data_IF_605344745313
#
_entry.id   IF_605344745313
#
_cell.length_a   1.000
_cell.length_b   1.000
_cell.length_c   1.000
_cell.angle_alpha   90.00
_cell.angle_beta   90.00
_cell.angle_gamma   90.00
#
_symmetry.space_group_name_H-M   'P 1'
#
loop_
_entity.id
_entity.type
_entity.pdbx_description
1 polymer ?
#
# COMPACT_ATOMS: atom_id res chain seq x y z
N UNK A 1 12.63 -68.95 96.53
CA UNK A 1 11.25 -69.12 98.08
C UNK A 1 10.10 -68.17 97.76
N UNK A 2 9.28 -69.46 98.24
CA UNK A 2 9.12 -70.57 98.90
C UNK A 2 8.06 -71.44 97.58
N UNK A 3 8.53 -72.33 97.75
CA UNK A 3 7.81 -73.75 97.22
C UNK A 3 6.56 -73.98 98.06
N UNK A 4 5.62 -74.10 96.92
CA UNK A 4 4.26 -75.00 97.88
C UNK A 4 3.93 -75.52 97.62
N UNK A 5 3.30 -76.29 99.14
CA UNK A 5 3.44 -77.80 99.50
C UNK A 5 2.55 -78.30 97.99
N UNK A 6 3.63 -79.82 97.92
CA UNK A 6 2.90 -80.96 96.85
C UNK A 6 1.59 -81.43 98.09
N UNK A 7 0.53 -80.88 97.50
CA UNK A 7 -0.77 -82.08 97.59
C UNK A 7 -0.81 -83.21 97.76
N UNK A 8 -1.19 -84.19 98.19
CA UNK A 8 -0.96 -85.93 97.82
C UNK A 8 -1.39 -85.88 96.45
N UNK A 9 -0.62 -86.37 95.31
CA UNK A 9 -1.10 -86.95 94.29
C UNK A 9 -2.17 -88.13 94.77
N UNK A 10 -3.54 -88.10 94.44
CA UNK A 10 -4.63 -88.52 94.45
C UNK A 10 -4.66 -88.82 92.72
N UNK A 11 -4.61 -90.49 92.67
CA UNK A 11 -4.50 -91.02 91.45
C UNK A 11 -5.51 -91.32 91.32
N UNK A 12 -6.97 -90.52 91.07
CA UNK A 12 -8.24 -90.63 90.39
C UNK A 12 -7.94 -91.66 89.43
N UNK A 13 -8.26 -92.57 89.47
CA UNK A 13 -8.32 -93.62 87.87
C UNK A 13 -9.26 -92.66 87.29
N UNK A 14 -9.72 -92.77 85.73
CA UNK A 14 -10.48 -92.36 85.02
C UNK A 14 -11.60 -93.67 85.06
N UNK A 15 -12.57 -93.41 85.21
CA UNK A 15 -14.21 -94.41 84.52
C UNK A 15 -13.58 -94.37 83.60
N UNK A 16 -13.43 -94.69 82.16
CA UNK A 16 -13.97 -94.87 80.63
C UNK A 16 -15.48 -95.61 81.12
N UNK A 17 -16.49 -94.56 80.51
CA UNK A 17 -17.81 -95.00 80.22
C UNK A 17 -18.77 -93.74 80.76
N UNK A 18 -18.97 -93.30 79.70
CA UNK A 18 -19.86 -91.77 79.86
C UNK A 18 -21.66 -92.46 79.39
N UNK A 19 -22.08 -92.37 80.12
CA UNK A 19 -23.60 -92.77 80.21
C UNK A 19 -24.54 -93.91 80.24
N UNK A 20 -24.56 -94.45 81.89
CA UNK A 20 -25.65 -95.78 81.64
C UNK A 20 -27.03 -95.34 81.07
N UNK A 21 -27.70 -96.25 80.66
CA UNK A 21 -29.35 -96.39 80.33
C UNK A 21 -30.25 -95.83 81.41
N UNK A 22 -29.92 -95.62 82.17
CA UNK A 22 -30.75 -95.61 83.41
C UNK A 22 -30.52 -93.82 84.44
N UNK A 23 -29.87 -92.86 83.54
CA UNK A 23 -30.64 -91.43 83.80
C UNK A 23 -29.84 -91.43 85.25
N UNK A 24 -28.77 -92.24 85.71
CA UNK A 24 -28.41 -91.63 86.75
C UNK A 24 -26.68 -90.77 86.80
N UNK A 25 -26.84 -89.64 87.27
CA UNK A 25 -25.62 -88.82 87.23
C UNK A 25 -24.24 -89.93 87.74
N UNK A 26 -22.93 -90.50 87.26
CA UNK A 26 -22.01 -90.78 87.85
C UNK A 26 -21.08 -89.92 88.32
N UNK A 27 -21.04 -88.78 88.67
CA UNK A 27 -21.04 -87.73 89.72
C UNK A 27 -21.73 -86.51 89.87
N UNK A 28 -22.06 -85.88 91.21
CA UNK A 28 -22.98 -85.01 91.45
C UNK A 28 -22.96 -83.83 90.97
N UNK A 29 -21.44 -83.36 90.25
CA UNK A 29 -20.76 -82.18 89.60
C UNK A 29 -20.75 -82.04 88.28
N UNK A 30 -20.83 -80.96 88.04
CA UNK A 30 -21.23 -80.13 86.48
C UNK A 30 -19.87 -79.30 86.39
N UNK A 31 -19.08 -79.41 85.46
CA UNK A 31 -18.34 -78.25 85.15
C UNK A 31 -18.57 -77.57 84.41
N UNK A 32 -18.97 -76.01 84.33
CA UNK A 32 -19.39 -75.29 82.94
C UNK A 32 -18.33 -75.29 82.14
N UNK A 33 -18.32 -75.62 80.54
CA UNK A 33 -16.95 -74.75 79.91
C UNK A 33 -16.49 -73.75 79.06
N UNK A 34 -17.88 -72.88 79.67
CA UNK A 34 -17.87 -71.27 79.46
C UNK A 34 -16.56 -70.69 80.62
N UNK A 35 -17.36 -71.08 82.13
CA UNK A 35 -17.29 -70.12 82.81
C UNK A 35 -15.88 -70.66 83.84
N UNK A 36 -15.99 -71.77 83.72
CA UNK A 36 -15.02 -73.04 84.87
C UNK A 36 -15.64 -73.45 86.13
N UNK A 37 -17.26 -72.79 86.37
CA UNK A 37 -17.96 -72.82 87.56
C UNK A 37 -18.21 -74.22 87.82
N UNK A 38 -18.14 -74.96 88.92
CA UNK A 38 -18.66 -76.35 89.39
C UNK A 38 -19.65 -75.83 90.08
N UNK A 39 -21.09 -76.48 89.76
CA UNK A 39 -21.87 -76.56 89.50
C UNK A 39 -22.79 -77.80 90.26
N UNK A 40 -23.10 -77.86 91.46
CA UNK A 40 -23.61 -79.00 92.30
C UNK A 40 -25.05 -79.39 91.66
N UNK A 41 -25.61 -80.89 91.15
CA UNK A 41 -26.95 -81.11 90.87
C UNK A 41 -27.08 -82.04 92.67
N UNK A 42 -28.35 -81.14 93.22
CA UNK A 42 -28.77 -82.02 94.15
C UNK A 42 -29.63 -83.36 94.06
N UNK A 43 -28.43 -84.38 93.78
CA UNK A 43 -28.69 -85.98 93.77
C UNK A 43 -29.70 -86.74 94.88
N UNK A 44 -30.19 -85.32 96.10
CA UNK A 44 -30.72 -86.18 97.33
C UNK A 44 -32.29 -86.69 96.96
N UNK A 45 -32.98 -86.43 95.84
CA UNK A 45 -34.31 -87.17 95.52
C UNK A 45 -33.53 -88.51 94.44
N UNK A 46 -32.88 -88.50 94.44
CA UNK A 46 -32.09 -89.97 93.31
C UNK A 46 -31.47 -90.80 94.57
N UNK A 47 -31.38 -90.53 95.83
CA UNK A 47 -30.43 -91.45 96.99
C UNK A 47 -31.66 -92.57 97.45
N UNK A 48 -33.08 -92.22 97.23
CA UNK A 48 -33.51 -93.65 97.28
C UNK A 48 -33.47 -94.65 96.52
N UNK A 49 -32.82 -94.57 95.26
CA UNK A 49 -32.35 -95.65 94.92
C UNK A 49 -30.84 -96.92 95.52
N UNK A 50 -30.30 -95.69 96.07
CA UNK A 50 -28.77 -96.08 96.80
C UNK A 50 -29.23 -96.82 97.87
N UNK A 51 -30.13 -96.29 98.47
CA UNK A 51 -29.89 -97.33 99.96
C UNK A 51 -31.06 -98.67 100.16
N UNK A 52 -31.29 -99.10 98.57
CA UNK A 52 -31.47 -100.72 98.97
C UNK A 52 -30.38 -101.28 98.35
N UNK A 53 -28.81 -100.73 98.11
CA UNK A 53 -28.14 -101.82 97.98
C UNK A 53 -27.05 -101.53 99.16
N UNK A 54 -27.21 -100.66 100.03
CA UNK A 54 -25.80 -100.60 100.75
C UNK A 54 -26.78 -101.14 102.35
N UNK A 55 -27.76 -101.58 102.46
CA UNK A 55 -28.09 -102.76 103.61
C UNK A 55 -28.42 -103.90 103.01
N UNK A 56 -27.35 -105.03 103.13
CA UNK A 56 -27.43 -106.24 102.91
C UNK A 56 -28.33 -107.31 103.20
N UNK A 57 -29.88 -107.13 102.47
CA UNK A 57 -30.61 -108.01 102.08
C UNK A 57 -30.94 -108.62 100.95
N UNK A 58 -30.97 -110.25 100.86
CA UNK A 58 -31.12 -110.96 99.79
C UNK A 58 -32.05 -110.94 98.45
N UNK A 59 -31.89 -110.96 97.24
CA UNK A 59 -32.08 -110.38 96.10
C UNK A 59 -33.67 -111.11 96.47
N UNK A 60 -35.13 -109.85 96.31
CA UNK A 60 -35.88 -110.79 96.75
C UNK A 60 -36.95 -110.64 95.08
N UNK A 61 -37.66 -112.13 94.35
CA UNK A 61 -37.68 -112.42 93.46
C UNK A 61 -38.60 -111.29 92.69
N UNK A 62 -38.05 -111.41 91.03
CA UNK A 62 -38.53 -110.72 90.14
C UNK A 62 -40.09 -110.79 89.88
N UNK A 63 -39.91 -109.72 89.68
CA UNK A 63 -42.32 -109.46 89.17
C UNK A 63 -42.98 -108.15 89.50
N UNK A 64 -43.09 -108.41 90.81
CA UNK A 64 -44.00 -107.16 91.38
C UNK A 64 -43.80 -105.59 92.06
N UNK A 65 -42.19 -105.30 91.87
CA UNK A 65 -41.60 -104.30 91.95
C UNK A 65 -41.23 -103.30 90.80
N UNK A 66 -41.11 -104.18 89.83
CA UNK A 66 -40.73 -103.40 88.52
C UNK A 66 -41.67 -101.68 87.78
N UNK A 67 -42.96 -102.65 88.05
CA UNK A 67 -43.98 -101.50 88.09
C UNK A 67 -43.94 -100.19 88.89
N UNK A 68 -43.95 -100.73 90.12
CA UNK A 68 -43.73 -99.16 91.22
C UNK A 68 -42.35 -98.55 91.13
N UNK A 69 -41.37 -99.22 90.74
CA UNK A 69 -40.05 -98.55 90.38
C UNK A 69 -40.71 -97.35 89.34
N UNK A 70 -41.23 -98.18 88.16
CA UNK A 70 -41.36 -97.21 86.72
C UNK A 70 -42.36 -96.78 87.11
N UNK A 71 -43.18 -96.89 87.71
CA UNK A 71 -44.65 -95.48 88.38
C UNK A 71 -43.75 -94.70 89.02
N UNK A 72 -42.76 -94.98 89.76
CA UNK A 72 -42.24 -93.93 91.11
C UNK A 72 -41.25 -92.73 89.60
N UNK A 73 -40.58 -93.81 89.32
CA UNK A 73 -39.60 -92.93 88.08
C UNK A 73 -39.98 -91.99 87.04
N UNK A 74 -41.27 -92.37 86.55
CA UNK A 74 -42.42 -91.62 85.57
C UNK A 74 -43.12 -90.16 86.16
N UNK A 75 -43.21 -90.59 87.53
CA UNK A 75 -43.90 -89.81 88.09
C UNK A 75 -42.83 -88.26 88.88
N UNK A 76 -41.31 -88.70 88.66
CA UNK A 76 -39.90 -87.68 88.57
C UNK A 76 -40.72 -86.71 87.71
N UNK A 77 -40.53 -85.64 87.75
CA UNK A 77 -40.48 -84.73 87.34
C UNK A 77 -39.16 -84.11 86.22
N UNK A 78 -38.47 -84.48 84.80
CA UNK A 78 -37.88 -84.03 84.57
C UNK A 78 -36.78 -83.40 85.62
N UNK A 79 -35.00 -83.50 85.53
CA UNK A 79 -34.91 -82.59 86.17
C UNK A 79 -34.01 -81.99 85.02
N UNK A 80 -34.63 -80.13 85.66
CA UNK A 80 -33.93 -78.83 84.91
C UNK A 80 -32.85 -78.97 85.16
N UNK A 81 -31.53 -79.10 84.05
CA UNK A 81 -30.16 -79.00 84.58
C UNK A 81 -30.19 -77.31 85.38
N UNK A 82 -29.51 -77.19 86.31
CA UNK A 82 -29.17 -76.28 87.36
C UNK A 82 -28.46 -75.36 86.04
N UNK A 83 -28.47 -73.98 86.04
CA UNK A 83 -28.23 -73.22 85.54
C UNK A 83 -26.60 -72.58 85.88
N UNK A 84 -25.32 -72.71 85.22
CA UNK A 84 -24.38 -72.18 85.42
C UNK A 84 -24.49 -71.18 86.58
N UNK A 85 -23.49 -71.46 87.94
CA UNK A 85 -23.38 -70.17 88.89
C UNK A 85 -22.37 -69.41 88.55
N UNK A 86 -21.94 -69.29 87.32
CA UNK A 86 -20.71 -68.57 86.81
C UNK A 86 -21.28 -67.30 85.97
N UNK A 87 -21.92 -68.32 84.14
CA UNK A 87 -22.58 -67.43 83.03
C UNK A 87 -23.91 -67.48 83.17
N UNK A 88 -24.56 -68.17 83.81
CA UNK A 88 -25.72 -68.49 84.46
C UNK A 88 -26.98 -68.76 82.72
N UNK A 89 -26.06 -70.01 81.80
CA UNK A 89 -26.45 -70.58 80.78
C UNK A 89 -26.21 -71.99 81.31
N UNK A 90 -27.36 -72.67 80.68
CA UNK A 90 -27.57 -74.49 80.75
C UNK A 90 -26.77 -74.90 79.62
N UNK A 91 -26.41 -74.15 78.34
CA UNK A 91 -25.87 -74.89 76.88
C UNK A 91 -24.60 -75.50 77.16
N UNK A 92 -23.58 -75.10 77.83
CA UNK A 92 -22.14 -75.45 77.66
C UNK A 92 -21.41 -76.61 79.47
N UNK A 93 -22.55 -77.25 80.22
CA UNK A 93 -22.49 -77.88 81.52
C UNK A 93 -21.93 -79.07 80.54
N UNK A 94 -21.00 -79.48 81.30
CA UNK A 94 -20.03 -81.00 81.12
C UNK A 94 -20.08 -81.52 82.29
N UNK A 95 -20.60 -83.23 82.70
CA UNK A 95 -20.72 -83.69 83.89
C UNK A 95 -19.10 -84.70 83.92
N UNK A 96 -19.17 -84.21 85.34
CA UNK A 96 -17.63 -84.03 86.27
C UNK A 96 -17.42 -83.00 86.56
N UNK A 97 -15.90 -83.30 87.38
CA UNK A 97 -15.33 -82.53 88.07
C UNK A 97 -14.00 -82.45 86.69
N UNK A 98 -14.20 -81.18 85.53
CA UNK A 98 -13.48 -81.08 84.56
C UNK A 98 -12.33 -79.51 84.50
N UNK A 99 -11.22 -80.06 84.53
CA UNK A 99 -10.67 -78.49 84.63
C UNK A 99 -10.36 -77.53 83.39
N UNK A 100 -11.03 -76.93 82.63
CA UNK A 100 -11.73 -76.67 81.87
C UNK A 100 -10.60 -74.76 81.11
N UNK A 101 -9.79 -74.65 82.35
CA UNK A 101 -9.02 -73.46 82.37
C UNK A 101 -8.09 -73.31 81.19
N UNK A 102 -6.98 -74.42 80.44
CA UNK A 102 -6.51 -74.47 79.93
C UNK A 102 -7.32 -74.17 78.63
N UNK A 103 -8.22 -75.22 78.14
CA UNK A 103 -9.05 -74.52 77.05
C UNK A 103 -9.59 -73.39 76.78
N UNK A 104 -10.14 -72.60 78.35
CA UNK A 104 -10.50 -71.36 78.28
C UNK A 104 -9.34 -70.18 78.11
N UNK A 105 -7.96 -70.49 78.54
CA UNK A 105 -6.97 -69.84 78.46
C UNK A 105 -6.19 -69.55 76.80
N UNK A 106 -6.45 -70.88 76.31
CA UNK A 106 -6.04 -71.23 75.03
C UNK A 106 -7.33 -70.26 73.66
N UNK A 107 -8.62 -70.49 74.00
CA UNK A 107 -9.49 -69.73 73.34
C UNK A 107 -9.22 -68.32 73.42
N UNK A 108 -9.01 -67.89 74.99
CA UNK A 108 -8.34 -65.92 75.36
C UNK A 108 -7.44 -65.53 74.10
N UNK A 109 -6.37 -66.83 74.10
CA UNK A 109 -5.13 -66.33 73.50
C UNK A 109 -5.62 -66.39 71.99
N UNK A 110 -6.40 -67.29 71.73
CA UNK A 110 -6.84 -67.12 69.96
C UNK A 110 -7.41 -65.88 69.88
N UNK A 111 -8.19 -65.68 70.80
CA UNK A 111 -9.19 -64.04 70.61
C UNK A 111 -8.40 -62.85 70.36
N UNK A 112 -7.34 -63.36 71.12
CA UNK A 112 -6.21 -61.92 71.37
C UNK A 112 -5.56 -61.87 70.06
N UNK A 113 -5.02 -63.31 69.76
CA UNK A 113 -4.19 -63.03 68.36
C UNK A 113 -4.93 -62.87 67.30
N UNK A 114 -6.32 -63.57 67.21
CA UNK A 114 -7.48 -62.73 66.01
C UNK A 114 -7.58 -61.49 66.30
N UNK A 115 -7.31 -60.40 67.28
CA UNK A 115 -7.70 -59.57 67.52
C UNK A 115 -6.30 -58.68 67.01
N UNK A 116 -5.23 -59.04 67.78
CA UNK A 116 -4.18 -58.21 66.98
C UNK A 116 -3.92 -58.80 65.30
N UNK A 117 -4.08 -59.46 64.89
CA UNK A 117 -3.91 -60.11 63.10
C UNK A 117 -4.82 -59.19 62.46
N UNK A 118 -6.10 -58.78 63.48
CA UNK A 118 -6.66 -57.83 62.44
C UNK A 118 -6.66 -55.64 62.83
N UNK A 119 -6.18 -55.74 63.84
CA UNK A 119 -5.54 -54.46 64.34
C UNK A 119 -4.50 -54.05 63.10
N UNK A 120 -3.82 -55.41 62.54
CA UNK A 120 -2.24 -55.19 61.69
C UNK A 120 -3.03 -54.81 60.48
N UNK A 121 -3.84 -55.76 60.28
CA UNK A 121 -4.61 -55.79 58.70
C UNK A 121 -5.22 -54.55 58.37
N UNK A 122 -6.02 -53.86 59.83
CA UNK A 122 -6.72 -52.91 59.17
C UNK A 122 -5.31 -51.72 59.20
N UNK A 123 -4.18 -51.58 60.07
CA UNK A 123 -3.15 -50.58 59.75
C UNK A 123 -2.66 -50.49 58.55
N UNK A 124 -2.29 -51.89 57.94
CA UNK A 124 -1.51 -52.38 56.69
C UNK A 124 -3.18 -51.55 55.83
N UNK A 125 -4.27 -51.58 55.68
CA UNK A 125 -4.87 -51.19 54.94
C UNK A 125 -5.44 -49.45 55.02
N UNK A 126 -5.09 -48.65 55.86
CA UNK A 126 -5.05 -47.57 56.67
C UNK A 126 -4.08 -46.89 56.07
N UNK A 127 -2.77 -46.99 55.86
CA UNK A 127 -1.89 -47.15 54.89
C UNK A 127 -1.39 -47.09 53.96
N UNK A 128 -1.96 -48.20 53.67
CA UNK A 128 -2.15 -48.32 51.78
C UNK A 128 -3.37 -47.68 51.37
N UNK A 129 -4.41 -47.00 51.86
CA UNK A 129 -5.26 -46.20 51.83
C UNK A 129 -4.72 -44.61 51.54
N UNK A 130 -4.20 -44.45 52.93
CA UNK A 130 -3.26 -42.94 52.92
C UNK A 130 -2.10 -42.45 52.00
N UNK A 131 -1.99 -43.99 51.74
CA UNK A 131 -0.79 -43.95 50.51
C UNK A 131 -1.33 -43.35 49.13
N UNK A 132 -2.32 -44.12 48.62
CA UNK A 132 -3.26 -43.49 47.48
C UNK A 132 -3.75 -41.97 47.34
N UNK A 133 -4.28 -41.76 48.33
CA UNK A 133 -4.89 -40.35 48.91
C UNK A 133 -3.46 -39.35 48.17
N UNK A 134 -2.50 -39.78 48.91
CA UNK A 134 -1.47 -38.69 48.97
C UNK A 134 -0.82 -38.65 47.32
N UNK A 135 -0.87 -40.15 46.70
CA UNK A 135 -0.43 -40.10 45.29
C UNK A 135 -1.39 -39.00 44.51
N UNK A 136 -2.69 -39.36 45.06
CA UNK A 136 -3.91 -39.56 43.90
C UNK A 136 -3.67 -37.17 43.65
N UNK A 137 -3.78 -37.06 45.08
CA UNK A 137 -3.60 -35.50 45.65
C UNK A 137 -2.10 -34.67 44.95
N UNK A 138 -1.18 -35.64 45.02
CA UNK A 138 0.24 -35.18 44.15
C UNK A 138 -0.01 -35.15 42.75
N UNK A 139 -0.60 -36.22 42.03
CA UNK A 139 -1.14 -35.59 40.94
C UNK A 139 -1.82 -34.78 40.47
N UNK A 140 -3.08 -34.52 41.11
CA UNK A 140 -3.46 -33.01 41.13
C UNK A 140 -3.01 -32.17 41.16
N UNK A 141 -1.99 -31.66 42.21
CA UNK A 141 -1.53 -30.61 42.29
C UNK A 141 -0.27 -30.22 41.26
N UNK A 142 0.26 -32.14 40.69
CA UNK A 142 1.76 -31.67 39.47
C UNK A 142 0.53 -31.21 38.26
N UNK A 143 -0.88 -31.91 37.85
CA UNK A 143 -1.28 -31.51 36.77
C UNK A 143 -1.93 -29.99 36.92
N UNK A 144 -2.22 -29.12 38.42
CA UNK A 144 -2.33 -27.98 38.29
C UNK A 144 -1.44 -27.19 37.79
N UNK A 145 0.03 -27.58 38.49
CA UNK A 145 0.95 -26.88 38.22
C UNK A 145 1.62 -27.02 36.74
N UNK A 146 1.32 -27.72 36.16
CA UNK A 146 2.00 -28.15 34.66
C UNK A 146 0.81 -26.91 33.66
N UNK A 147 -0.33 -27.22 34.49
CA UNK A 147 -1.56 -26.08 33.57
C UNK A 147 -0.84 -24.62 33.49
N UNK A 148 -1.24 -24.24 34.90
CA UNK A 148 -0.42 -22.93 35.32
C UNK A 148 0.95 -22.75 34.45
N UNK A 149 2.21 -23.37 34.51
CA UNK A 149 3.65 -23.16 33.82
C UNK A 149 3.42 -23.02 32.13
N UNK A 150 1.84 -23.95 31.61
CA UNK A 150 1.80 -24.13 30.42
C UNK A 150 1.07 -22.94 30.19
N UNK A 151 0.12 -22.08 30.73
CA UNK A 151 0.17 -20.30 30.54
C UNK A 151 1.22 -19.43 30.41
N UNK A 152 1.87 -19.73 31.80
CA UNK A 152 2.78 -18.67 31.83
C UNK A 152 3.81 -18.78 30.63
N UNK A 153 4.53 -20.10 30.30
CA UNK A 153 4.98 -20.42 29.15
C UNK A 153 4.38 -20.15 27.77
N UNK A 154 3.46 -19.61 27.85
CA UNK A 154 2.52 -19.36 26.83
C UNK A 154 2.89 -17.68 26.73
N UNK A 155 2.27 -17.00 27.96
CA UNK A 155 2.71 -15.63 27.72
C UNK A 155 4.08 -15.28 27.52
N UNK A 156 4.75 -15.69 28.05
CA UNK A 156 6.27 -15.89 27.76
C UNK A 156 6.85 -15.66 26.53
N UNK A 157 6.15 -16.91 25.91
CA UNK A 157 6.76 -17.32 24.57
C UNK A 157 5.96 -15.88 23.73
N UNK A 158 4.86 -14.98 24.03
CA UNK A 158 4.35 -14.15 23.64
C UNK A 158 4.79 -12.79 23.86
N UNK A 159 4.94 -12.54 24.39
CA UNK A 159 5.98 -11.29 25.00
C UNK A 159 7.17 -11.08 24.52
N UNK A 160 7.95 -12.66 24.84
CA UNK A 160 9.57 -12.84 23.91
C UNK A 160 9.19 -12.63 22.88
N UNK A 161 8.29 -13.39 21.72
CA UNK A 161 7.93 -13.09 19.80
C UNK A 161 7.68 -11.55 20.01
N UNK A 162 7.11 -10.62 20.95
CA UNK A 162 6.67 -9.46 20.33
C UNK A 162 8.09 -8.34 20.79
N UNK A 163 8.73 -8.55 21.72
CA UNK A 163 9.75 -8.09 22.12
C UNK A 163 10.98 -8.08 21.00
N UNK A 164 11.39 -9.40 20.42
CA UNK A 164 12.19 -9.93 19.20
C UNK A 164 12.38 -9.08 18.38
N UNK A 165 10.49 -9.21 17.64
CA UNK A 165 10.05 -8.27 16.70
C UNK A 165 10.02 -6.89 16.82
N UNK A 166 9.93 -6.38 18.22
CA UNK A 166 10.25 -4.55 18.05
C UNK A 166 11.72 -4.40 18.33
N UNK A 167 12.44 -5.32 18.69
CA UNK A 167 14.22 -4.98 18.37
C UNK A 167 14.50 -4.99 16.98
N UNK A 168 14.26 -6.26 16.70
CA UNK A 168 14.52 -6.41 15.02
C UNK A 168 14.40 -5.15 14.02
N UNK A 169 12.94 -4.94 14.03
CA UNK A 169 12.20 -3.93 13.76
C UNK A 169 13.04 -2.64 13.85
N UNK A 170 13.16 -2.36 14.84
CA UNK A 170 14.43 -0.54 15.38
C UNK A 170 15.50 -1.09 14.74
N UNK A 171 16.47 -1.97 14.79
CA UNK A 171 17.46 -2.53 14.13
C UNK A 171 17.62 -2.41 12.89
N UNK A 172 16.34 -2.90 12.02
CA UNK A 172 16.57 -2.70 10.79
C UNK A 172 16.37 -0.85 10.22
N UNK A 173 15.66 -0.51 10.96
CA UNK A 173 15.09 0.83 11.11
C UNK A 173 16.45 2.07 10.55
N UNK A 174 17.35 1.32 12.17
CA UNK A 174 18.93 2.28 12.18
C UNK A 174 19.73 1.98 11.32
N UNK A 175 19.79 0.65 10.84
CA UNK A 175 20.83 0.26 9.93
C UNK A 175 20.40 0.94 8.60
N UNK A 176 19.54 0.66 8.32
CA UNK A 176 18.78 1.58 6.66
C UNK A 176 19.19 3.36 7.08
N UNK A 177 19.02 3.84 8.43
CA UNK A 177 18.92 5.08 8.28
C UNK A 177 20.48 5.17 8.57
N UNK A 178 21.57 4.52 8.74
CA UNK A 178 23.34 4.11 8.89
C UNK A 178 23.63 4.26 7.04
N UNK A 179 22.71 3.31 6.79
CA UNK A 179 23.24 3.40 5.00
C UNK A 179 22.58 4.91 3.93
N UNK A 180 21.59 5.22 5.10
CA UNK A 180 21.59 6.83 3.87
C UNK A 180 22.21 7.80 4.62
N UNK A 181 22.76 7.45 5.56
CA UNK A 181 23.91 8.60 6.01
C UNK A 181 25.02 8.12 5.28
N UNK A 182 25.38 7.22 5.28
CA UNK A 182 26.66 6.46 4.33
C UNK A 182 26.72 7.04 3.19
N UNK A 183 25.34 7.11 2.29
CA UNK A 183 24.87 6.89 1.09
C UNK A 183 25.04 8.92 0.49
N UNK A 184 24.91 9.31 1.84
CA UNK A 184 24.95 10.82 1.51
C UNK A 184 25.97 11.47 0.73
N UNK A 185 25.76 13.01 0.46
CA UNK A 185 27.00 13.29 -0.33
C UNK A 185 27.82 14.03 0.85
N UNK A 186 29.28 13.92 0.58
CA UNK A 186 30.03 14.64 1.84
C UNK A 186 29.49 16.12 1.68
N UNK A 187 29.67 17.01 1.46
CA UNK A 187 29.17 18.13 1.10
C UNK A 187 27.60 18.61 1.94
N UNK A 188 26.90 17.04 1.96
CA UNK A 188 25.16 17.60 3.07
C UNK A 188 25.64 17.02 4.28
N UNK A 189 26.64 16.51 3.92
CA UNK A 189 26.90 15.90 6.03
C UNK A 189 27.88 16.88 6.72
N UNK A 190 28.97 17.84 5.94
CA UNK A 190 29.43 18.87 6.37
C UNK A 190 28.06 19.83 7.34
N UNK A 191 27.59 19.80 6.00
CA UNK A 191 26.41 21.17 6.55
C UNK A 191 25.62 20.30 7.72
N UNK A 192 25.09 19.26 7.79
CA UNK A 192 24.22 19.04 8.71
C UNK A 192 24.94 18.21 9.95
N UNK A 193 26.51 18.41 9.90
CA UNK A 193 27.02 18.43 11.24
C UNK A 193 27.65 19.96 11.46
N UNK A 194 27.30 20.71 10.65
CA UNK A 194 27.51 22.21 10.82
C UNK A 194 27.10 22.63 11.88
N UNK A 195 27.13 22.89 13.64
CA UNK A 195 26.26 23.51 14.83
C UNK A 195 25.43 24.54 14.18
N UNK A 196 26.72 25.82 13.50
CA UNK A 196 26.28 27.07 13.34
C UNK A 196 25.52 27.56 12.29
N UNK A 197 24.42 26.36 11.70
CA UNK A 197 23.68 26.25 10.78
C UNK A 197 22.16 26.35 10.70
N UNK A 198 22.08 25.83 12.42
CA UNK A 198 20.93 25.49 12.72
C UNK A 198 21.21 25.93 14.63
N UNK A 199 19.60 26.12 14.47
CA UNK A 199 18.82 27.24 15.31
C UNK A 199 19.46 25.67 16.81
N UNK A 200 19.99 26.66 17.99
CA UNK A 200 20.62 26.38 19.18
C UNK A 200 19.45 25.23 20.13
N UNK A 201 18.36 25.53 19.65
CA UNK A 201 17.05 24.35 20.48
C UNK A 201 17.19 22.56 19.93
N UNK A 202 18.44 22.69 18.37
CA UNK A 202 18.24 21.22 17.93
C UNK A 202 19.88 20.33 18.84
N UNK A 203 19.43 19.47 19.16
CA UNK A 203 20.39 18.43 19.85
C UNK A 203 21.70 18.65 18.73
N UNK A 204 22.82 18.64 19.38
CA UNK A 204 24.12 18.07 18.84
C UNK A 204 23.92 17.15 17.45
N UNK A 205 24.69 16.92 16.67
CA UNK A 205 25.12 15.29 16.11
C UNK A 205 26.30 15.23 15.85
N UNK A 206 26.78 13.87 15.49
CA UNK A 206 28.26 13.62 15.80
C UNK A 206 28.00 12.49 14.28
N UNK A 207 29.53 11.91 13.79
CA UNK A 207 29.07 11.08 13.12
C UNK A 207 30.71 10.58 13.20
N UNK A 208 30.99 9.16 12.79
CA UNK A 208 32.23 8.42 12.44
C UNK A 208 32.50 8.62 11.31
N UNK A 209 34.05 8.10 11.48
CA UNK A 209 34.87 8.11 9.87
C UNK A 209 35.92 6.95 10.31
N UNK A 210 36.79 6.36 9.36
CA UNK A 210 37.55 5.18 9.56
C UNK A 210 37.24 3.71 9.47
N UNK A 211 37.74 3.20 10.56
CA UNK A 211 37.40 1.84 10.85
C UNK A 211 36.02 1.80 11.55
N UNK A 212 35.73 2.64 12.71
CA UNK A 212 34.76 2.42 13.50
C UNK A 212 33.21 2.49 12.66
N UNK A 213 33.48 3.42 11.31
CA UNK A 213 32.54 3.44 10.39
C UNK A 213 32.02 2.16 9.60
N UNK A 214 32.99 1.47 9.72
CA UNK A 214 32.80 -0.24 9.24
C UNK A 214 32.45 -0.83 9.63
N UNK A 215 32.94 -0.90 11.05
CA UNK A 215 32.04 -1.85 12.12
C UNK A 215 30.45 -1.62 12.38
N UNK A 216 30.13 -0.11 12.33
CA UNK A 216 28.83 0.40 12.44
C UNK A 216 27.98 0.30 11.13
N UNK A 217 28.28 0.19 10.15
CA UNK A 217 27.83 -0.24 8.48
C UNK A 217 27.34 -1.86 8.80
N UNK A 218 28.45 -2.69 9.12
CA UNK A 218 28.29 -4.24 9.35
C UNK A 218 27.28 -4.55 10.44
N UNK A 219 27.42 -3.70 12.03
CA UNK A 219 26.21 -4.30 12.43
C UNK A 219 26.92 -2.76 13.82
N UNK A 220 25.81 -2.35 13.85
CA UNK A 220 26.25 -1.11 15.19
C UNK A 220 26.23 -1.42 16.32
N UNK A 221 25.44 -2.64 17.18
CA UNK A 221 25.27 -2.97 17.85
C UNK A 221 26.61 -3.50 18.65
N UNK A 222 26.99 -4.39 17.87
CA UNK A 222 28.89 -4.91 18.29
C UNK A 222 29.59 -3.41 18.28
N UNK A 223 29.69 -2.12 17.55
CA UNK A 223 30.37 -0.89 18.04
C UNK A 223 29.80 -0.65 19.40
N UNK A 224 28.68 -0.59 19.90
CA UNK A 224 27.88 -0.27 20.91
C UNK A 224 28.34 -0.95 21.86
N UNK A 225 28.54 -2.27 22.36
CA UNK A 225 28.86 -3.12 23.35
C UNK A 225 30.78 -2.70 22.79
N UNK A 226 31.44 -2.54 21.80
CA UNK A 226 32.98 -2.34 22.21
C UNK A 226 32.98 -0.79 22.71
N UNK A 227 32.12 0.00 22.74
CA UNK A 227 32.12 1.22 23.49
C UNK A 227 31.61 1.56 24.86
N UNK A 228 30.95 0.26 25.31
CA UNK A 228 30.73 0.14 26.50
C UNK A 228 29.71 1.83 27.14
N UNK A 229 30.11 2.30 28.51
CA UNK A 229 28.98 3.27 29.00
C UNK A 229 29.69 4.87 28.00
N UNK A 230 30.06 4.82 27.32
CA UNK A 230 30.42 6.38 26.28
C UNK A 230 29.46 6.56 25.29
N UNK A 231 28.98 6.02 24.82
CA UNK A 231 27.52 5.55 23.91
C UNK A 231 26.66 4.27 24.48
N UNK A 232 25.42 5.16 24.61
CA UNK A 232 24.32 4.27 25.05
C UNK A 232 23.88 4.26 23.74
N UNK A 233 22.46 2.89 23.62
CA UNK A 233 21.92 2.31 22.79
C UNK A 233 21.40 3.61 22.32
N UNK A 234 20.35 4.56 23.14
CA UNK A 234 19.45 5.55 22.89
C UNK A 234 19.34 6.60 22.51
N UNK A 235 21.21 6.97 22.72
CA UNK A 235 21.70 8.53 22.13
C UNK A 235 22.25 8.05 21.26
N UNK A 236 22.80 6.80 20.36
CA UNK A 236 23.01 6.82 19.08
C UNK A 236 22.03 5.90 18.16
N UNK A 237 20.90 5.50 18.61
CA UNK A 237 19.85 5.57 17.55
C UNK A 237 18.88 6.83 17.26
N UNK A 238 19.08 7.85 18.61
CA UNK A 238 18.13 9.00 18.63
C UNK A 238 19.16 9.42 17.32
N UNK A 239 20.45 9.53 17.23
CA UNK A 239 20.99 10.85 16.71
C UNK A 239 20.89 10.15 15.05
N UNK A 240 21.07 8.74 15.03
CA UNK A 240 21.13 8.56 13.39
C UNK A 240 19.78 8.65 13.34
N UNK A 241 18.44 8.73 13.94
CA UNK A 241 17.03 8.89 13.40
C UNK A 241 17.55 10.66 13.01
N UNK A 242 17.75 11.10 13.88
CA UNK A 242 17.81 12.76 14.00
C UNK A 242 18.70 13.13 12.50
N UNK A 243 19.90 12.16 12.13
CA UNK A 243 20.75 13.10 11.34
C UNK A 243 19.85 12.78 9.62
N UNK A 244 19.15 11.43 9.67
CA UNK A 244 17.96 11.16 8.97
C UNK A 244 17.45 12.23 8.28
N UNK A 245 16.43 12.56 9.64
CA UNK A 245 15.43 13.56 9.59
C UNK A 245 16.30 14.74 8.61
N UNK A 246 17.38 15.42 9.35
CA UNK A 246 18.19 16.52 8.93
C UNK A 246 18.62 15.95 7.33
N UNK A 247 19.32 15.61 7.22
CA UNK A 247 19.47 14.81 5.67
C UNK A 247 18.35 15.33 4.46
N UNK A 248 17.19 14.35 4.83
CA UNK A 248 16.16 14.14 4.31
C UNK A 248 15.44 15.68 4.25
N UNK A 249 15.43 16.79 5.34
CA UNK A 249 14.94 18.10 5.31
C UNK A 249 15.64 19.02 4.42
N UNK A 250 17.13 18.59 4.02
CA UNK A 250 17.73 19.44 3.65
C UNK A 250 17.42 18.51 1.90
N UNK A 251 17.39 17.32 1.36
CA UNK A 251 17.11 16.97 0.30
C UNK A 251 16.24 17.95 -0.11
N UNK A 252 14.40 17.88 0.75
CA UNK A 252 13.51 18.34 0.05
C UNK A 252 13.31 19.96 -0.21
N UNK A 253 13.94 20.31 0.49
CA UNK A 253 14.41 22.13 0.51
C UNK A 253 15.16 22.34 -0.66
N UNK A 254 16.06 21.59 -1.23
CA UNK A 254 17.06 21.32 -2.65
C UNK A 254 16.17 21.13 -3.64
N UNK A 255 15.38 19.78 -3.49
CA UNK A 255 14.39 19.23 -4.98
C UNK A 255 13.29 20.52 -4.96
N UNK A 256 12.73 21.24 -4.20
CA UNK A 256 12.27 22.58 -3.81
C UNK A 256 12.42 23.50 -4.79
N UNK A 257 13.78 23.71 -4.47
CA UNK A 257 14.33 24.90 -5.46
C UNK A 257 14.78 24.65 -6.64
N UNK A 258 15.25 23.43 -7.07
CA UNK A 258 15.27 22.35 -8.59
C UNK A 258 14.09 22.32 -9.18
N UNK A 259 12.93 22.22 -8.67
CA UNK A 259 11.48 22.31 -9.16
C UNK A 259 11.08 23.58 -9.10
N UNK A 260 11.00 24.62 -8.34
CA UNK A 260 10.91 26.01 -8.69
C UNK A 260 11.62 27.05 -10.06
N UNK A 261 12.85 26.26 -9.78
CA UNK A 261 13.67 26.97 -10.98
C UNK A 261 13.38 26.49 -12.66
N UNK A 262 13.20 24.61 -12.46
CA UNK A 262 12.47 24.61 -13.69
C UNK A 262 11.43 24.57 -13.78
N UNK A 263 10.30 25.00 -13.46
CA UNK A 263 8.98 25.63 -13.55
C UNK A 263 8.79 26.46 -14.40
N UNK A 264 10.06 27.82 -13.48
CA UNK A 264 10.15 29.07 -13.44
C UNK A 264 10.91 29.23 -14.90
N UNK A 265 11.62 27.99 -15.53
CA UNK A 265 12.55 27.93 -16.91
C UNK A 265 11.35 27.77 -18.05
N UNK A 266 10.28 26.82 -17.52
CA UNK A 266 9.40 26.54 -18.42
C UNK A 266 8.49 27.55 -18.67
N UNK A 267 8.41 28.06 -17.34
CA UNK A 267 7.13 29.75 -17.91
C UNK A 267 8.00 30.56 -18.46
N UNK A 268 9.21 30.72 -18.44
CA UNK A 268 10.00 32.00 -19.75
C UNK A 268 10.27 31.19 -21.09
N UNK A 269 10.21 30.26 -21.07
CA UNK A 269 10.48 29.67 -22.54
C UNK A 269 8.99 29.46 -23.19
N UNK A 270 7.88 29.10 -22.40
CA UNK A 270 6.23 29.02 -23.20
C UNK A 270 5.94 30.67 -23.14
N UNK A 271 6.71 32.02 -22.27
CA UNK A 271 5.73 33.40 -22.71
C UNK A 271 6.93 33.70 -24.23
N UNK A 272 7.99 33.40 -24.33
CA UNK A 272 9.30 33.57 -25.62
C UNK A 272 8.66 33.31 -26.13
N UNK A 273 7.64 31.97 -26.60
CA UNK A 273 7.32 31.58 -28.05
C UNK A 273 6.03 32.41 -28.29
N UNK A 274 5.26 32.33 -26.71
CA UNK A 274 3.86 33.44 -27.11
C UNK A 274 4.13 34.50 -27.55
N UNK A 275 4.95 35.37 -27.49
CA UNK A 275 5.57 36.87 -27.35
C UNK A 275 6.41 36.64 -29.24
N UNK A 276 6.77 35.58 -29.72
CA UNK A 276 7.47 35.30 -30.84
C UNK A 276 6.22 35.49 -32.02
N UNK A 277 4.92 34.67 -31.40
CA UNK A 277 3.90 34.55 -32.33
C UNK A 277 2.95 35.42 -32.22
N UNK A 278 2.91 36.52 -31.51
CA UNK A 278 2.11 37.36 -31.58
C UNK A 278 2.83 38.51 -32.30
N UNK A 279 4.43 39.14 -31.99
CA UNK A 279 5.42 39.68 -32.92
C UNK A 279 4.96 39.01 -34.79
N UNK A 280 4.92 38.55 -34.80
CA UNK A 280 4.18 37.56 -36.47
C UNK A 280 3.35 38.33 -36.67
N UNK A 281 2.28 38.20 -35.65
CA UNK A 281 0.96 38.79 -36.10
C UNK A 281 0.72 40.37 -35.96
N UNK A 282 1.95 41.15 -35.19
CA UNK A 282 2.15 42.15 -35.43
C UNK A 282 2.78 42.93 -36.57
N UNK A 283 4.00 42.17 -37.35
CA UNK A 283 4.36 42.35 -38.60
C UNK A 283 3.64 42.26 -39.51
N UNK A 284 2.27 40.90 -39.88
CA UNK A 284 1.64 40.77 -40.62
C UNK A 284 0.37 42.09 -40.65
N UNK A 285 -0.19 42.72 -39.45
CA UNK A 285 -0.85 43.64 -39.02
C UNK A 285 -0.05 44.97 -39.81
N UNK A 286 1.26 44.95 -39.96
CA UNK A 286 1.74 46.33 -39.92
C UNK A 286 2.11 45.84 -41.55
N UNK A 287 2.25 45.21 -42.38
CA UNK A 287 2.36 44.96 -43.53
C UNK A 287 1.34 45.04 -44.11
N UNK A 288 0.09 44.83 -43.85
CA UNK A 288 -1.23 45.35 -44.57
C UNK A 288 -1.50 46.44 -44.21
N UNK A 289 -1.59 47.37 -42.75
CA UNK A 289 -0.93 48.40 -42.83
C UNK A 289 -0.87 49.57 -44.03
N UNK A 290 0.43 49.49 -44.13
CA UNK A 290 1.36 49.58 -45.22
C UNK A 290 1.24 49.23 -46.53
N UNK A 291 0.61 48.62 -46.51
CA UNK A 291 -0.28 48.16 -47.97
C UNK A 291 -0.99 49.22 -48.19
N UNK A 292 -2.60 49.45 -47.66
CA UNK A 292 -3.41 50.22 -47.30
C UNK A 292 -2.82 51.48 -47.41
N UNK A 293 -1.88 52.18 -46.93
CA UNK A 293 -1.64 53.81 -46.47
C UNK A 293 -0.87 53.24 -48.16
N UNK A 294 0.03 52.34 -48.72
CA UNK A 294 0.74 52.74 -50.12
C UNK A 294 -0.93 53.02 -51.08
N UNK A 295 -1.67 52.43 -50.87
CA UNK A 295 -2.89 51.81 -52.14
C UNK A 295 -3.56 53.42 -51.88
N UNK A 296 -3.35 54.20 -50.57
CA UNK A 296 -4.22 55.57 -50.38
C UNK A 296 -3.25 56.60 -50.91
N UNK A 297 -2.07 56.50 -50.82
CA UNK A 297 -0.76 57.04 -51.38
C UNK A 297 -0.72 57.22 -52.26
N UNK A 298 -0.97 56.28 -53.36
CA UNK A 298 -1.26 56.28 -54.84
C UNK A 298 -2.44 56.67 -55.50
N UNK A 299 -3.36 56.61 -54.79
CA UNK A 299 -4.65 57.00 -55.72
C UNK A 299 -4.31 58.34 -54.88
N UNK A 300 -4.25 59.36 -54.17
CA UNK A 300 -4.10 60.54 -53.67
C UNK A 300 -3.31 61.49 -54.73
N UNK A 301 -1.61 61.04 -54.77
CA UNK A 301 -0.57 60.97 -55.88
C UNK A 301 -1.18 61.06 -57.04
N UNK A 302 -2.36 60.07 -57.79
CA UNK A 302 -2.54 60.06 -58.94
C UNK A 302 -3.74 60.82 -59.57
N UNK A 303 -5.20 61.38 -58.56
CA UNK A 303 -5.25 62.23 -58.24
C UNK A 303 -4.78 64.07 -58.59
N UNK A 304 -3.83 63.95 -57.95
CA UNK A 304 -2.92 65.37 -57.91
C UNK A 304 -2.14 65.35 -59.44
N UNK A 305 -1.49 63.96 -59.86
CA UNK A 305 -1.06 63.92 -61.34
C UNK A 305 -1.90 64.07 -62.33
N UNK A 306 -2.75 63.54 -61.97
CA UNK A 306 -4.25 63.81 -63.05
C UNK A 306 -4.84 65.16 -62.85
N UNK A 307 -4.86 65.74 -62.03
CA UNK A 307 -4.89 67.55 -62.06
C UNK A 307 -4.15 68.51 -62.74
N UNK A 308 -2.59 67.91 -62.30
CA UNK A 308 -1.87 68.73 -62.91
C UNK A 308 -1.49 68.33 -64.39
N UNK A 309 -1.75 67.16 -64.96
CA UNK A 309 -1.51 67.08 -66.84
C UNK A 309 -2.85 67.42 -67.16
N UNK A 310 -3.96 67.44 -66.66
CA UNK A 310 -4.88 68.13 -67.11
C UNK A 310 -5.01 69.91 -67.48
N UNK A 311 -4.45 70.42 -66.08
CA UNK A 311 -4.00 71.83 -66.31
C UNK A 311 -2.88 72.09 -67.34
N UNK A 312 -2.10 71.43 -67.40
CA UNK A 312 -0.52 71.57 -68.84
C UNK A 312 -0.94 71.13 -69.69
N UNK A 313 -2.35 69.86 -70.17
CA UNK A 313 -2.99 69.96 -71.14
C UNK A 313 -3.76 71.12 -71.77
N UNK A 314 -4.49 71.95 -70.65
CA UNK A 314 -5.52 73.23 -70.71
C UNK A 314 -4.23 74.52 -71.37
N UNK A 315 -3.02 74.09 -70.79
CA UNK A 315 -2.25 75.48 -71.08
C UNK A 315 -1.59 75.36 -72.48
N UNK A 316 -1.28 73.80 -72.61
CA UNK A 316 -0.76 73.62 -74.18
C UNK A 316 -1.58 73.85 -75.27
N UNK A 317 -3.36 73.61 -75.15
CA UNK A 317 -4.08 74.31 -75.79
C UNK A 317 -4.36 75.47 -76.20
N UNK A 318 -4.16 76.65 -75.11
CA UNK A 318 -3.89 77.60 -74.68
C UNK A 318 -2.65 78.51 -75.09
N UNK A 319 -2.00 78.23 -75.22
CA UNK A 319 -0.53 78.34 -76.40
C UNK A 319 -0.48 78.01 -77.57
N UNK A 320 -0.82 76.86 -77.80
CA UNK A 320 -1.60 76.28 -79.61
C UNK A 320 -2.41 77.32 -79.57
N UNK A 321 -3.40 77.62 -79.29
CA UNK A 321 -4.26 79.27 -79.73
C UNK A 321 -3.73 80.48 -79.91
N UNK A 322 -2.61 80.61 -78.90
CA UNK A 322 -2.25 82.01 -79.11
C UNK A 322 -1.17 81.91 -80.36
N UNK A 323 -0.33 80.47 -80.77
CA UNK A 323 0.53 80.55 -81.83
C UNK A 323 0.26 80.26 -83.33
N UNK A 324 -1.50 79.90 -83.50
CA UNK A 324 -2.41 79.90 -84.26
C UNK A 324 -2.73 81.56 -84.65
N UNK A 325 -3.62 82.30 -83.23
CA UNK A 325 -3.77 83.78 -83.76
C UNK A 325 -2.58 84.49 -84.54
N UNK A 326 -1.29 83.94 -83.74
CA UNK A 326 -0.18 84.88 -84.15
C UNK A 326 -0.11 84.47 -85.73
N UNK A 327 -0.16 83.55 -85.90
CA UNK A 327 -0.15 82.93 -87.69
C UNK A 327 -1.16 83.36 -88.24
N UNK A 328 -2.65 83.40 -88.28
CA UNK A 328 -3.18 84.42 -88.91
C UNK A 328 -3.05 85.78 -88.78
N UNK A 329 -2.70 86.35 -87.46
CA UNK A 329 -2.41 87.71 -88.20
C UNK A 329 -0.95 88.28 -89.05
N UNK A 330 0.00 87.23 -88.56
CA UNK A 330 1.30 87.04 -89.88
C UNK A 330 0.85 86.74 -91.66
N UNK A 331 0.04 86.42 -91.61
CA UNK A 331 -0.86 85.04 -93.06
C UNK A 331 -1.89 86.58 -93.28
N UNK A 332 -2.89 87.50 -92.85
CA UNK A 332 -3.55 88.17 -92.83
C UNK A 332 -2.42 89.92 -93.19
N UNK A 333 -1.30 89.87 -92.54
CA UNK A 333 -0.37 90.58 -92.78
C UNK A 333 0.43 90.91 -94.42
N UNK A 334 0.74 89.55 -94.16
CA UNK A 334 1.49 88.88 -95.87
C UNK A 334 0.30 89.06 -96.89
N UNK A 335 -1.08 88.79 -97.06
CA UNK A 335 -1.91 89.13 -97.70
C UNK A 335 -2.43 90.82 -98.36
N UNK A 336 -1.71 91.30 -97.19
CA UNK A 336 -2.18 93.00 -97.41
C UNK A 336 -0.84 93.50 -97.93
N UNK A 337 -0.01 92.94 -98.01
CA UNK A 337 1.57 93.11 -98.52
C UNK A 337 1.31 92.42 -99.86
N UNK A 338 1.19 91.16 -100.35
CA UNK A 338 0.81 90.99 -101.49
C UNK A 338 -0.23 92.00 -102.35
N UNK A 339 -1.48 92.24 -101.49
CA UNK A 339 -2.53 93.34 -102.26
C UNK A 339 -1.92 94.73 -102.70
N UNK A 340 -0.82 95.03 -101.82
CA UNK A 340 -0.52 96.26 -101.87
C UNK A 340 0.95 96.03 -103.40
N UNK A 341 1.46 95.23 -103.23
CA UNK A 341 2.53 94.84 -104.43
C UNK A 341 1.32 94.84 -105.61
N UNK A 342 0.36 94.20 -105.56
CA UNK A 342 -0.19 93.88 -106.35
C UNK A 342 -1.33 94.86 -107.15
N UNK A 343 -1.27 96.36 -106.29
CA UNK A 343 -1.82 97.69 -106.49
C UNK A 343 -0.73 98.53 -107.28
N UNK A 344 0.44 98.42 -106.65
CA UNK A 344 1.55 98.78 -107.32
C UNK A 344 2.14 98.44 -108.61
N UNK A 345 2.27 96.76 -108.99
CA UNK A 345 1.57 96.25 -109.98
C UNK A 345 0.91 96.58 -111.18
N UNK A 346 -0.33 96.70 -110.51
CA UNK A 346 -1.34 97.00 -111.78
C UNK A 346 -1.55 98.72 -112.06
N UNK A 347 -1.06 99.46 -111.14
CA UNK A 347 -0.24 101.00 -111.47
C UNK A 347 0.74 101.19 -112.33
N UNK A 348 2.07 100.86 -112.28
CA UNK A 348 2.96 100.47 -112.79
C UNK A 348 2.76 100.08 -114.68
N UNK A 349 1.99 98.75 -114.40
CA UNK A 349 1.30 98.35 -115.61
C UNK A 349 0.21 99.50 -116.28
N UNK A 350 -0.60 100.15 -115.55
CA UNK A 350 -1.53 101.72 -116.32
C UNK A 350 -0.31 102.76 -116.90
N UNK A 351 0.86 102.83 -116.07
CA UNK A 351 1.58 103.63 -116.92
C UNK A 351 2.26 103.09 -118.01
N UNK A 352 2.63 101.66 -117.69
CA UNK A 352 3.24 101.20 -118.76
C UNK A 352 2.17 100.81 -119.89
N UNK A 353 1.28 100.59 -119.96
CA UNK A 353 0.26 100.12 -121.21
C UNK A 353 -0.14 101.97 -121.65
N UNK A 354 -0.22 103.43 -120.64
CA UNK A 354 -0.23 104.35 -121.06
C UNK A 354 1.23 104.62 -121.94
N UNK A 355 2.01 104.60 -121.53
CA UNK A 355 3.52 104.69 -122.20
C UNK A 355 3.56 103.93 -123.84
N UNK A 356 2.82 102.67 -123.61
CA UNK A 356 3.24 102.09 -125.11
C UNK A 356 2.08 102.46 -126.03
N UNK A 357 0.99 103.15 -125.59
CA UNK A 357 0.12 103.23 -126.26
C UNK A 357 0.06 104.86 -127.28
N UNK A 358 1.70 105.65 -126.80
CA UNK A 358 2.32 106.97 -126.85
C UNK A 358 3.39 106.35 -128.13
N UNK A 359 3.56 105.10 -128.28
CA UNK A 359 5.05 104.86 -128.89
C UNK A 359 4.97 104.22 -129.67
N UNK A 360 3.71 102.95 -130.27
CA UNK A 360 3.65 102.50 -131.19
C UNK A 360 1.28 102.65 -131.72
N UNK A 361 1.17 103.05 -132.99
CA UNK A 361 -0.21 102.68 -133.45
C UNK A 361 0.38 101.19 -133.93
N UNK A 362 -0.23 100.45 -133.78
CA UNK A 362 -0.23 98.38 -134.33
C UNK A 362 -1.20 97.97 -134.17
N UNK A 363 -2.15 97.70 -135.12
CA UNK A 363 -2.22 96.79 -136.06
C UNK A 363 -1.45 95.35 -135.70
N UNK A 364 -1.55 94.53 -135.30
CA UNK A 364 -0.63 93.36 -135.37
C UNK A 364 -1.40 92.43 -134.33
N UNK A 365 -2.33 91.20 -135.57
CA UNK A 365 -2.43 90.22 -135.55
C UNK A 365 -1.20 89.20 -135.05
N UNK A 366 -1.59 88.79 -133.35
CA UNK A 366 -1.02 87.91 -132.90
C UNK A 366 -1.16 86.17 -133.69
N UNK A 367 -0.12 86.20 -134.08
CA UNK A 367 -0.13 84.32 -134.97
C UNK A 367 -0.22 83.22 -133.49
N UNK A 368 -1.40 82.35 -133.94
CA UNK A 368 -1.33 81.15 -132.92
C UNK A 368 -0.33 80.18 -132.72
N UNK A 369 0.43 80.36 -133.19
CA UNK A 369 2.22 79.83 -132.81
C UNK A 369 2.61 79.95 -131.61
N UNK A 370 2.72 81.18 -131.84
CA UNK A 370 3.62 82.14 -130.48
C UNK A 370 2.85 81.75 -129.39
N UNK A 371 1.45 81.87 -129.28
CA UNK A 371 0.93 81.21 -128.10
C UNK A 371 1.19 79.83 -127.55
N UNK A 372 1.37 78.89 -128.15
CA UNK A 372 1.25 77.95 -127.93
C UNK A 372 3.14 77.13 -127.73
N UNK A 373 4.12 77.66 -127.95
CA UNK A 373 5.35 77.96 -127.07
C UNK A 373 5.57 78.72 -126.05
N UNK A 374 5.05 79.10 -126.00
CA UNK A 374 4.97 80.17 -124.26
C UNK A 374 3.89 79.12 -123.32
N UNK A 375 3.29 78.11 -123.81
CA UNK A 375 2.12 77.43 -122.75
C UNK A 375 3.51 75.98 -122.78
N UNK A 376 4.36 75.71 -123.70
CA UNK A 376 5.46 74.69 -123.93
C UNK A 376 6.70 75.13 -122.80
N UNK A 377 6.84 76.18 -123.01
CA UNK A 377 8.15 76.67 -121.52
C UNK A 377 7.26 76.53 -120.40
N UNK A 378 5.59 76.99 -120.23
CA UNK A 378 5.57 77.18 -118.74
C UNK A 378 5.77 75.53 -118.66
N UNK A 379 5.12 74.66 -119.61
CA UNK A 379 5.15 73.39 -119.14
C UNK A 379 6.26 72.26 -118.52
N UNK A 380 7.28 72.55 -119.51
CA UNK A 380 8.97 72.88 -119.41
C UNK A 380 9.31 72.95 -117.97
N UNK A 381 8.92 73.79 -117.51
CA UNK A 381 9.42 74.25 -116.35
C UNK A 381 8.59 74.22 -115.17
N UNK A 382 7.73 73.68 -114.91
CA UNK A 382 6.71 72.66 -114.25
C UNK A 382 7.21 70.98 -114.10
N UNK A 383 7.82 70.71 -114.96
CA UNK A 383 8.76 69.57 -114.61
C UNK A 383 9.35 69.79 -114.89
N UNK A 384 11.08 70.42 -114.83
CA UNK A 384 11.54 71.10 -114.37
C UNK A 384 12.08 71.45 -112.73
N UNK A 385 11.27 71.85 -112.63
CA UNK A 385 11.08 71.89 -110.67
C UNK A 385 9.69 71.04 -110.17
N UNK A 386 8.96 70.74 -110.84
CA UNK A 386 7.99 70.24 -109.60
C UNK A 386 8.02 68.77 -109.39
N UNK A 387 9.23 68.07 -109.54
CA UNK A 387 9.03 66.32 -109.19
C UNK A 387 10.20 66.08 -108.14
N UNK A 388 10.53 67.44 -107.09
CA UNK A 388 11.52 66.88 -105.66
C UNK A 388 10.58 66.91 -104.63
N UNK A 389 9.81 65.38 -104.56
CA UNK A 389 8.98 64.75 -103.20
C UNK A 389 10.40 65.16 -102.46
N UNK A 390 9.61 66.66 -101.05
CA UNK A 390 10.79 66.72 -100.24
C UNK A 390 11.37 65.17 -99.39
N UNK A 391 12.18 65.50 -98.96
CA UNK A 391 13.35 64.35 -97.66
C UNK A 391 11.98 63.89 -96.75
N UNK A 392 11.40 64.62 -96.34
CA UNK A 392 10.33 64.41 -95.10
C UNK A 392 9.16 63.82 -95.49
N UNK A 393 8.46 63.90 -96.88
CA UNK A 393 7.50 62.98 -97.48
C UNK A 393 8.08 61.73 -97.88
N UNK A 394 9.25 61.52 -98.14
CA UNK A 394 10.24 60.23 -98.31
C UNK A 394 9.96 59.68 -97.08
N UNK A 395 10.42 60.41 -95.95
CA UNK A 395 10.58 59.90 -94.76
C UNK A 395 9.28 59.20 -94.09
N UNK A 396 8.08 59.89 -94.69
CA UNK A 396 6.55 59.63 -93.90
C UNK A 396 6.55 58.36 -94.97
N UNK A 397 6.63 58.14 -96.27
CA UNK A 397 6.47 56.85 -96.78
C UNK A 397 7.47 55.61 -96.69
N UNK A 398 8.24 55.70 -95.85
CA UNK A 398 9.33 54.67 -95.34
C UNK A 398 8.67 54.75 -94.09
N UNK A 399 8.21 55.64 -92.80
CA UNK A 399 7.35 55.08 -91.54
C UNK A 399 6.15 54.34 -91.82
N UNK A 400 5.93 54.93 -92.80
CA UNK A 400 4.35 54.33 -93.26
C UNK A 400 4.27 52.68 -93.67
N UNK A 401 5.47 52.37 -94.65
CA UNK A 401 5.79 50.76 -95.44
C UNK A 401 6.49 49.95 -93.83
N UNK A 402 6.76 50.73 -93.05
CA UNK A 402 7.34 49.91 -92.02
C UNK A 402 6.37 49.87 -90.83
N UNK A 403 5.35 50.73 -90.45
CA UNK A 403 4.12 50.50 -89.88
C UNK A 403 3.50 49.55 -90.21
N UNK A 404 3.16 48.84 -91.69
CA UNK A 404 2.17 48.19 -92.04
C UNK A 404 3.16 47.00 -92.18
N UNK A 405 4.61 46.74 -92.18
CA UNK A 405 5.22 45.30 -92.09
C UNK A 405 4.89 44.74 -90.15
N UNK A 406 5.48 45.97 -89.45
CA UNK A 406 4.55 45.68 -87.73
C UNK A 406 3.38 44.92 -87.72
N UNK A 407 2.39 46.04 -88.48
CA UNK A 407 1.16 44.84 -88.77
C UNK A 407 0.74 44.20 -89.00
N UNK A 408 1.50 43.60 -89.99
CA UNK A 408 1.35 42.32 -90.36
C UNK A 408 2.53 41.34 -89.41
N UNK A 409 2.99 41.62 -88.86
CA UNK A 409 4.14 40.66 -88.13
C UNK A 409 3.55 40.25 -86.36
N UNK A 410 2.54 41.46 -86.37
CA UNK A 410 1.91 41.25 -85.19
C UNK A 410 0.46 40.33 -85.22
N UNK A 411 0.06 40.59 -87.01
CA UNK A 411 -1.21 39.55 -87.12
C UNK A 411 -0.83 37.81 -87.57
N UNK A 412 0.08 37.86 -87.70
CA UNK A 412 1.20 36.00 -88.14
C UNK A 412 1.27 36.05 -86.73
N UNK A 413 1.57 36.38 -85.66
CA UNK A 413 1.47 36.26 -84.21
C UNK A 413 0.39 35.63 -83.84
N UNK A 414 -0.40 36.42 -83.95
CA UNK A 414 -1.28 36.02 -83.48
C UNK A 414 -2.43 35.01 -83.70
N UNK A 415 -2.00 34.65 -85.00
CA UNK A 415 -2.55 32.93 -85.79
C UNK A 415 -1.90 32.00 -85.15
N UNK A 416 -0.74 31.85 -84.23
CA UNK A 416 0.38 31.02 -84.16
C UNK A 416 -0.44 30.39 -82.52
N UNK A 417 -1.24 31.09 -81.80
CA UNK A 417 -1.98 30.95 -80.63
C UNK A 417 -3.24 30.19 -80.11
N UNK A 418 -3.52 29.76 -81.42
CA UNK A 418 -5.06 28.72 -81.63
C UNK A 418 -4.98 27.43 -82.70
N UNK A 419 -3.91 27.02 -82.13
CA UNK A 419 -4.09 25.42 -82.15
C UNK A 419 -3.25 24.73 -81.44
#
# INVERSE_FOLDING_TARGET
>A
MPLSPRSPIFKFHRPTGNTTASGVYVSPYLSCKDCNALNFINATPIGMGFDLVAKGKPPVASGKYILDIRQRLASLRREVLPVCVGCGRTIHLAVGVRDFTPQLAEEAAAFQRSGDTRYHAAVQLQCAGRRWLARSEAHRRRVEKAKRDAVERRAAVTVQRRMRGVISRQTTRIQSGICIIQWAHPMMKSIVLDESKWDSSRPPLFWFEGDDLTLICTDYRNYLDRCGPLMTLRRFESNVVQFVHRINEMERKMATRIQAQWRGLKARREVATLKSAMAVLEEVRFKAAVLIQRTVRRYAGGKHTRRHSFQRRQEKIRQRAKLDNLKRRRANGLRRDVDQVNAMYQTYRRNADRVAAWVVPSNAACNPIDAQRKTQAFAAFASAYGSSASRATLRHRTKHKEALRQIHAFVSKSCIGLS
#
